data_IF_881438386830
#
_entry.id   IF_881438386830
#
_cell.length_a   1.000
_cell.length_b   1.000
_cell.length_c   1.000
_cell.angle_alpha   90.00
_cell.angle_beta   90.00
_cell.angle_gamma   90.00
#
_symmetry.space_group_name_H-M   'P 1'
#
loop_
_entity.id
_entity.type
_entity.pdbx_description
1 polymer ?
#
# COMPACT_ATOMS: atom_id res chain seq x y z
N UNK A 1 -93.96 -55.37 -10.34
CA UNK A 1 -92.38 -54.18 -10.68
C UNK A 1 -91.75 -54.79 -11.69
N UNK A 2 -91.19 -54.32 -12.85
CA UNK A 2 -90.24 -54.42 -13.38
C UNK A 2 -88.92 -54.84 -12.94
N UNK A 3 -87.80 -55.13 -13.57
CA UNK A 3 -87.42 -55.42 -14.54
C UNK A 3 -86.03 -56.41 -15.08
N UNK A 4 -86.07 -57.45 -15.81
CA UNK A 4 -84.59 -57.31 -16.71
C UNK A 4 -83.52 -57.36 -16.19
N UNK A 5 -82.90 -59.15 -16.63
CA UNK A 5 -81.80 -59.45 -18.02
C UNK A 5 -80.51 -58.91 -17.72
N UNK A 6 -79.97 -60.15 -18.15
CA UNK A 6 -78.53 -60.06 -18.55
C UNK A 6 -76.85 -60.16 -18.05
N UNK A 7 -76.51 -61.12 -18.45
CA UNK A 7 -75.22 -61.34 -18.83
C UNK A 7 -73.73 -59.84 -18.65
N UNK A 8 -72.88 -60.51 -18.05
CA UNK A 8 -71.36 -59.38 -18.58
C UNK A 8 -70.67 -60.73 -18.47
N UNK A 9 -69.66 -60.66 -19.58
CA UNK A 9 -68.26 -61.21 -19.84
C UNK A 9 -67.12 -59.93 -19.49
N UNK A 10 -66.17 -60.46 -19.45
CA UNK A 10 -65.13 -60.43 -19.77
C UNK A 10 -64.34 -58.79 -19.78
N UNK A 11 -63.29 -58.27 -19.43
CA UNK A 11 -62.23 -57.69 -19.92
C UNK A 11 -60.53 -57.38 -18.90
N UNK A 12 -60.08 -58.16 -19.94
CA UNK A 12 -58.39 -57.74 -19.32
C UNK A 12 -57.91 -56.53 -19.58
N UNK A 13 -57.82 -55.87 -18.38
CA UNK A 13 -56.65 -54.40 -19.06
C UNK A 13 -55.41 -54.72 -18.59
N UNK A 14 -54.65 -54.06 -19.57
CA UNK A 14 -53.06 -53.94 -19.75
C UNK A 14 -52.48 -52.76 -18.94
N UNK A 15 -51.73 -52.82 -18.14
CA UNK A 15 -51.29 -51.87 -17.36
C UNK A 15 -49.74 -51.36 -18.12
N UNK A 16 -49.80 -50.51 -18.73
CA UNK A 16 -48.22 -49.75 -19.18
C UNK A 16 -47.92 -49.02 -18.47
N UNK A 17 -46.91 -49.32 -18.06
CA UNK A 17 -45.95 -48.32 -16.97
C UNK A 17 -44.38 -47.77 -17.63
N UNK A 18 -44.97 -46.27 -17.85
CA UNK A 18 -44.17 -45.17 -17.84
C UNK A 18 -42.51 -45.20 -17.14
N UNK A 19 -41.86 -45.04 -17.16
CA UNK A 19 -40.34 -45.25 -16.90
C UNK A 19 -39.63 -43.75 -16.85
N UNK A 20 -39.77 -42.72 -16.05
CA UNK A 20 -39.28 -41.51 -15.96
C UNK A 20 -37.77 -41.85 -16.11
N UNK A 21 -36.77 -41.52 -16.92
CA UNK A 21 -35.57 -41.50 -16.87
C UNK A 21 -35.17 -40.18 -16.50
N UNK A 22 -34.44 -40.23 -14.84
CA UNK A 22 -33.99 -38.72 -14.39
C UNK A 22 -32.78 -39.20 -14.76
N UNK A 23 -32.00 -37.64 -16.14
CA UNK A 23 -30.91 -36.91 -16.02
C UNK A 23 -29.92 -36.20 -15.08
N UNK A 24 -28.98 -36.71 -14.96
CA UNK A 24 -28.20 -35.84 -13.70
C UNK A 24 -27.54 -34.82 -14.34
N UNK A 25 -28.09 -33.47 -14.22
CA UNK A 25 -27.91 -32.63 -14.08
C UNK A 25 -26.48 -32.42 -13.26
N UNK A 26 -25.51 -31.77 -14.69
CA UNK A 26 -24.19 -31.34 -14.33
C UNK A 26 -24.14 -29.95 -13.69
N UNK A 27 -25.03 -29.61 -12.82
CA UNK A 27 -24.59 -28.07 -11.91
C UNK A 27 -23.13 -28.14 -11.99
N UNK A 28 -22.60 -27.48 -13.07
CA UNK A 28 -21.61 -26.57 -13.33
C UNK A 28 -21.41 -25.47 -11.73
N UNK A 29 -20.73 -26.03 -10.76
CA UNK A 29 -20.02 -25.26 -9.39
C UNK A 29 -19.28 -23.68 -10.42
N UNK A 30 -19.84 -23.18 -10.01
CA UNK A 30 -18.54 -21.91 -10.55
C UNK A 30 -17.63 -22.33 -9.16
N UNK A 31 -16.43 -21.65 -9.41
CA UNK A 31 -15.46 -21.54 -8.37
C UNK A 31 -15.84 -20.75 -6.94
N UNK A 32 -15.94 -20.88 -5.87
CA UNK A 32 -16.11 -19.90 -5.04
C UNK A 32 -15.05 -18.47 -5.63
N UNK A 33 -15.72 -17.13 -5.49
CA UNK A 33 -15.35 -15.80 -6.30
C UNK A 33 -13.83 -16.17 -5.52
N UNK A 34 -13.10 -15.85 -6.34
CA UNK A 34 -11.46 -15.92 -5.91
C UNK A 34 -10.99 -15.00 -5.01
N UNK A 35 -9.90 -15.49 -4.15
CA UNK A 35 -9.51 -13.92 -3.22
C UNK A 35 -8.94 -12.81 -3.87
N UNK A 36 -8.84 -13.28 -5.57
CA UNK A 36 -7.72 -12.56 -6.26
C UNK A 36 -8.66 -10.96 -6.58
N UNK A 37 -7.67 -10.23 -6.86
CA UNK A 37 -7.87 -8.78 -7.35
C UNK A 37 -7.78 -7.27 -6.62
N UNK A 38 -8.17 -6.66 -6.88
CA UNK A 38 -7.70 -4.72 -6.27
C UNK A 38 -8.75 -4.69 -5.29
N UNK A 39 -8.29 -4.34 -4.18
CA UNK A 39 -9.64 -3.87 -3.34
C UNK A 39 -8.36 -2.52 -2.58
N UNK A 40 -9.61 -1.48 -2.45
CA UNK A 40 -9.26 -0.40 -2.29
C UNK A 40 -9.74 0.53 -0.80
N UNK A 41 -8.63 1.37 -0.29
CA UNK A 41 -9.12 1.52 0.69
C UNK A 41 -9.73 3.11 0.73
N UNK A 42 -10.62 3.99 1.67
CA UNK A 42 -11.26 5.05 1.91
C UNK A 42 -11.01 5.78 0.70
N UNK A 43 -11.43 6.57 -0.50
CA UNK A 43 -10.88 7.76 -1.00
C UNK A 43 -11.33 9.29 -0.22
N UNK A 44 -9.61 9.96 -0.11
CA UNK A 44 -9.81 11.39 0.74
C UNK A 44 -9.34 12.56 -0.70
N UNK A 45 -9.88 13.41 -0.61
CA UNK A 45 -9.70 14.33 -1.38
C UNK A 45 -8.17 14.75 -1.49
N UNK A 46 -7.54 15.12 -2.61
CA UNK A 46 -6.06 15.74 -2.76
C UNK A 46 -6.15 16.63 -4.27
N UNK A 47 -5.36 18.12 -4.02
CA UNK A 47 -5.91 19.14 -5.20
C UNK A 47 -7.14 18.84 -6.16
N UNK A 48 -7.57 19.13 -7.00
CA UNK A 48 -8.70 19.17 -7.29
C UNK A 48 -8.85 17.56 -8.12
N UNK A 49 -8.62 16.59 -7.03
CA UNK A 49 -9.25 15.26 -7.28
C UNK A 49 -8.84 14.55 -5.85
N UNK A 50 -8.66 13.08 -6.48
CA UNK A 50 -9.01 12.27 -4.71
C UNK A 50 -7.37 11.29 -5.23
N UNK A 51 -7.22 11.21 -4.00
CA UNK A 51 -6.26 9.78 -3.46
C UNK A 51 -6.90 9.05 -2.52
N UNK A 52 -6.12 7.44 -3.22
CA UNK A 52 -6.81 6.64 -1.93
C UNK A 52 -5.62 5.20 -2.43
N UNK A 53 -5.51 4.49 -1.24
CA UNK A 53 -4.36 3.33 -1.12
C UNK A 53 -5.48 2.26 -1.84
N UNK A 54 -4.60 1.29 -2.28
CA UNK A 54 -5.36 -0.16 -2.42
C UNK A 54 -4.56 -1.37 -2.24
N UNK A 55 -4.96 -2.76 -2.34
CA UNK A 55 -3.79 -4.13 -2.08
C UNK A 55 -4.26 -4.88 -3.56
N UNK A 56 -3.70 -5.20 -4.08
CA UNK A 56 -3.56 -6.58 -4.92
C UNK A 56 -3.44 -7.85 -4.01
N UNK A 57 -3.99 -8.69 -4.67
CA UNK A 57 -4.51 -10.25 -4.50
C UNK A 57 -4.02 -11.34 -5.80
N UNK A 58 -3.29 -12.15 -5.05
CA UNK A 58 -3.55 -13.01 -6.42
C UNK A 58 -4.07 -14.57 -6.18
N UNK A 59 -4.65 -15.57 -7.34
CA UNK A 59 -5.52 -16.21 -7.01
C UNK A 59 -5.71 -17.52 -5.56
N UNK A 60 -4.67 -16.92 -4.81
CA UNK A 60 -4.45 -18.15 -3.44
C UNK A 60 -4.86 -16.21 -1.91
N UNK A 61 -4.99 -15.36 -2.59
CA UNK A 61 -5.29 -14.63 -1.93
C UNK A 61 -4.33 -13.92 -1.08
N UNK A 62 -2.94 -14.41 -1.26
CA UNK A 62 -1.29 -13.65 -0.94
C UNK A 62 -1.45 -11.65 -1.92
N UNK A 63 -0.84 -11.05 -0.66
CA UNK A 63 -0.67 -9.37 -1.76
C UNK A 63 0.88 -9.73 -3.01
N UNK A 64 0.24 -9.08 -3.68
CA UNK A 64 1.26 -9.01 -4.90
C UNK A 64 1.29 -7.80 -4.98
N UNK A 65 1.40 -6.50 -4.61
CA UNK A 65 1.06 -5.45 -4.75
C UNK A 65 0.36 -4.14 -3.59
N UNK A 66 0.90 -3.36 -2.78
CA UNK A 66 -0.24 -2.38 -2.32
C UNK A 66 0.58 -0.62 -3.05
N UNK A 67 -0.24 0.16 -3.05
CA UNK A 67 0.74 1.26 -3.16
C UNK A 67 -0.69 2.47 -3.23
N UNK A 68 -0.89 3.25 -3.91
CA UNK A 68 -1.75 4.53 -3.84
C UNK A 68 -2.23 4.72 -5.31
N UNK A 69 -3.71 5.07 -5.96
CA UNK A 69 -3.96 5.52 -6.86
C UNK A 69 -4.11 7.16 -6.46
N UNK A 70 -3.43 8.43 -7.39
CA UNK A 70 -3.93 9.77 -7.64
C UNK A 70 -4.72 9.71 -8.71
N UNK A 71 -5.88 10.44 -8.71
CA UNK A 71 -6.95 10.48 -10.39
C UNK A 71 -6.22 11.50 -11.12
N UNK A 72 -6.44 11.70 -12.31
CA UNK A 72 -5.68 12.53 -12.92
C UNK A 72 -5.58 14.50 -12.86
N UNK A 73 -6.36 14.38 -11.67
CA UNK A 73 -6.77 15.93 -11.95
C UNK A 73 -5.87 16.41 -9.92
N UNK A 74 -5.40 14.77 -9.65
CA UNK A 74 -5.12 15.12 -7.79
C UNK A 74 -4.02 16.46 -8.21
N UNK A 75 -3.28 16.60 -8.88
CA UNK A 75 -1.94 17.06 -9.19
C UNK A 75 -2.30 18.51 -9.49
N UNK A 76 -3.70 18.96 -9.45
CA UNK A 76 -4.25 20.37 -9.97
C UNK A 76 -4.44 20.91 -8.89
N UNK A 77 -4.51 21.84 -8.77
CA UNK A 77 -5.40 22.92 -7.88
C UNK A 77 -4.55 22.95 -6.18
N UNK A 78 -3.53 21.87 -5.97
CA UNK A 78 -2.75 22.02 -4.95
C UNK A 78 -2.03 23.46 -4.36
N UNK A 79 -2.52 23.20 -2.96
CA UNK A 79 -1.95 24.50 -2.07
C UNK A 79 -0.40 25.06 -2.77
N UNK A 80 -0.52 25.64 -3.14
CA UNK A 80 1.00 26.73 -3.18
C UNK A 80 2.69 27.20 -2.45
N UNK A 81 1.84 27.15 -1.28
CA UNK A 81 2.25 27.86 0.21
C UNK A 81 1.75 26.70 1.55
N UNK A 82 3.11 26.90 2.39
CA UNK A 82 2.24 26.14 3.47
C UNK A 82 1.85 27.08 4.23
N UNK A 83 0.45 27.02 4.10
CA UNK A 83 -0.14 28.21 5.28
C UNK A 83 -0.28 27.40 6.51
N UNK A 84 0.17 26.65 7.62
CA UNK A 84 0.06 25.96 8.51
C UNK A 84 0.95 24.34 8.85
N UNK A 85 0.56 23.52 9.08
CA UNK A 85 0.95 22.23 9.26
C UNK A 85 0.62 21.48 7.18
N UNK A 86 1.87 21.27 6.72
CA UNK A 86 1.80 20.63 5.81
C UNK A 86 0.57 19.91 5.25
N UNK A 87 -0.29 19.73 4.40
CA UNK A 87 -1.15 18.65 4.42
C UNK A 87 -0.80 17.29 4.54
N UNK A 88 -1.16 17.02 5.35
CA UNK A 88 -0.98 15.70 5.57
C UNK A 88 -2.11 14.74 6.17
N UNK A 89 -2.22 13.62 4.97
CA UNK A 89 -3.32 12.50 4.89
C UNK A 89 -3.17 11.54 5.76
N UNK A 90 -4.01 11.01 6.21
CA UNK A 90 -3.47 9.50 6.85
C UNK A 90 -4.24 8.59 5.99
N UNK A 91 -4.22 7.71 5.07
CA UNK A 91 -4.74 6.97 4.70
C UNK A 91 -4.41 5.28 4.72
N UNK A 92 -5.53 5.20 4.96
CA UNK A 92 -5.92 3.13 5.61
C UNK A 92 -5.79 2.45 4.37
N UNK A 93 -4.95 1.84 4.82
CA UNK A 93 -4.99 0.53 3.51
C UNK A 93 -6.26 -0.68 4.04
N UNK A 94 -6.97 -0.93 2.27
CA UNK A 94 -8.34 -1.90 2.87
C UNK A 94 -7.25 -3.16 3.90
N UNK A 95 -8.82 -3.92 4.32
CA UNK A 95 -8.44 -5.01 5.03
C UNK A 95 -7.31 -6.81 4.65
N UNK A 96 -7.94 -6.04 3.24
CA UNK A 96 -7.14 -6.91 2.10
C UNK A 96 -5.42 -6.96 1.97
N UNK A 97 -4.97 -5.86 2.81
CA UNK A 97 -3.48 -5.47 2.83
C UNK A 97 -3.08 -6.37 4.78
N UNK A 98 -3.59 -6.70 5.37
CA UNK A 98 -3.51 -6.98 6.84
C UNK A 98 -2.18 -8.28 6.82
N UNK A 99 -1.97 -9.07 5.78
CA UNK A 99 -0.69 -9.95 5.42
C UNK A 99 0.63 -9.69 5.46
N UNK A 100 0.62 -8.15 5.00
CA UNK A 100 1.78 -7.12 4.67
C UNK A 100 2.15 -6.27 5.95
N UNK A 101 3.16 -5.59 6.47
CA UNK A 101 3.40 -4.96 7.74
C UNK A 101 2.93 -3.55 7.53
N UNK A 102 2.01 -2.99 6.46
CA UNK A 102 1.82 -1.68 6.23
C UNK A 102 0.40 -1.49 7.15
N UNK A 103 0.44 -0.73 8.08
CA UNK A 103 -1.11 -0.65 8.14
C UNK A 103 -0.94 0.74 7.98
N UNK A 104 -0.61 1.83 7.30
CA UNK A 104 -1.42 3.29 6.43
C UNK A 104 -0.55 3.87 5.45
N UNK A 105 -1.03 4.82 4.70
CA UNK A 105 0.34 5.41 3.87
C UNK A 105 0.20 7.34 4.75
N UNK A 106 0.95 7.77 5.68
CA UNK A 106 1.12 9.20 5.71
C UNK A 106 1.50 10.03 4.19
N UNK A 107 0.14 10.74 3.67
CA UNK A 107 1.26 11.42 2.38
C UNK A 107 0.91 13.25 2.89
N UNK A 108 2.16 13.41 2.50
CA UNK A 108 2.37 14.88 3.04
C UNK A 108 2.60 15.37 1.13
N UNK A 109 2.25 16.95 1.52
CA UNK A 109 2.25 17.75 -0.02
C UNK A 109 3.16 19.14 0.75
N UNK A 110 4.29 19.14 -0.10
CA UNK A 110 5.42 19.75 0.49
C UNK A 110 5.65 20.83 -0.83
N UNK A 111 5.04 21.90 -1.08
CA UNK A 111 4.65 23.15 -2.22
C UNK A 111 5.98 23.90 -1.96
N UNK A 112 7.15 24.12 -0.75
CA UNK A 112 8.38 25.01 -0.93
C UNK A 112 9.45 23.83 -0.67
N UNK A 113 9.38 22.33 -1.21
CA UNK A 113 10.15 21.47 -0.60
C UNK A 113 10.38 21.06 1.07
N UNK A 114 11.52 20.98 1.45
CA UNK A 114 11.72 21.11 3.15
C UNK A 114 13.23 20.40 2.89
N UNK A 115 14.14 20.60 3.85
CA UNK A 115 15.07 20.29 4.67
C UNK A 115 15.66 19.48 4.53
N UNK A 116 17.01 18.59 3.83
CA UNK A 116 17.76 19.95 3.39
C UNK A 116 17.60 20.63 1.86
N UNK A 117 17.04 22.27 1.61
CA UNK A 117 16.78 22.54 0.44
C UNK A 117 18.01 22.07 -0.96
N UNK A 118 18.73 21.91 -0.31
CA UNK A 118 19.44 21.65 -1.46
C UNK A 118 19.43 20.57 -2.33
N UNK A 119 19.03 19.84 -1.41
CA UNK A 119 18.25 18.28 -1.97
C UNK A 119 17.20 18.04 -2.30
N UNK A 120 16.27 18.41 -1.13
CA UNK A 120 15.10 18.44 -1.23
C UNK A 120 13.97 19.96 -1.34
N UNK A 121 14.33 20.34 -1.90
CA UNK A 121 13.85 22.04 -1.97
C UNK A 121 13.04 22.05 -3.18
N UNK A 122 12.53 21.51 -4.12
CA UNK A 122 11.48 21.25 -5.11
C UNK A 122 9.97 20.83 -4.67
N UNK A 123 9.18 21.49 -4.95
CA UNK A 123 7.64 20.72 -4.94
C UNK A 123 7.95 19.37 -4.94
N UNK A 124 7.39 18.78 -3.83
CA UNK A 124 6.79 17.18 -3.94
C UNK A 124 6.37 16.56 -2.53
N UNK A 125 5.45 15.22 -2.89
CA UNK A 125 5.19 14.34 -1.95
C UNK A 125 5.74 13.39 -1.51
N UNK A 126 5.94 13.14 0.36
CA UNK A 126 6.06 12.21 0.81
C UNK A 126 5.10 11.62 0.67
N UNK A 127 5.65 10.25 0.41
CA UNK A 127 4.45 8.72 0.61
C UNK A 127 5.10 7.68 1.60
N UNK A 128 5.07 8.27 2.87
CA UNK A 128 5.53 7.11 3.70
C UNK A 128 4.13 5.82 4.26
N UNK A 129 4.89 4.46 3.40
CA UNK A 129 3.67 3.04 3.94
C UNK A 129 4.55 3.36 5.69
N UNK A 130 3.50 3.55 5.96
CA UNK A 130 4.03 3.07 8.13
C UNK A 130 3.69 1.75 8.19
N UNK A 131 4.47 1.27 9.17
CA UNK A 131 4.56 -0.13 9.56
C UNK A 131 4.45 -0.22 11.11
N UNK A 132 3.81 1.10 11.33
CA UNK A 132 3.63 1.30 12.98
C UNK A 132 2.25 1.46 12.68
N UNK A 133 1.29 1.25 13.80
CA UNK A 133 0.29 1.92 13.92
C UNK A 133 -0.15 3.59 14.42
N UNK A 134 -1.79 3.90 13.95
CA UNK A 134 -1.49 5.37 14.30
C UNK A 134 -1.03 5.84 15.69
N UNK A 135 -1.78 5.02 16.82
CA UNK A 135 -1.20 5.47 18.03
C UNK A 135 0.33 5.32 18.54
N UNK A 136 1.15 4.62 17.73
CA UNK A 136 2.98 4.38 17.50
C UNK A 136 3.01 6.11 17.07
N UNK A 137 2.42 6.61 15.69
CA UNK A 137 2.78 7.57 15.27
C UNK A 137 2.20 8.93 16.10
N UNK A 138 1.13 8.92 17.31
CA UNK A 138 0.96 9.73 17.58
C UNK A 138 1.77 10.00 18.97
N UNK A 139 2.16 8.93 19.47
CA UNK A 139 3.04 9.09 20.57
C UNK A 139 4.41 9.56 20.17
N UNK A 140 5.06 9.73 19.16
CA UNK A 140 6.53 10.66 18.31
C UNK A 140 5.92 12.25 18.92
N UNK A 141 5.95 12.25 19.88
CA UNK A 141 6.31 14.29 20.56
C UNK A 141 7.11 14.36 20.80
N UNK A 142 7.48 15.96 20.31
CA UNK A 142 9.19 16.02 20.58
C UNK A 142 8.92 16.90 21.92
N UNK A 143 7.46 16.95 22.58
CA UNK A 143 7.36 17.54 24.88
C UNK A 143 7.86 16.00 25.57
N UNK A 144 8.07 14.84 24.74
CA UNK A 144 8.10 13.93 25.42
C UNK A 144 9.42 13.59 26.09
N UNK A 145 9.63 13.34 27.38
CA UNK A 145 11.26 13.73 27.72
C UNK A 145 11.97 12.22 27.38
N UNK A 146 11.30 11.13 27.03
CA UNK A 146 12.00 10.36 26.43
C UNK A 146 12.25 10.32 25.30
N UNK A 147 12.00 11.30 24.17
CA UNK A 147 12.11 11.94 22.53
C UNK A 147 13.14 11.53 22.01
N UNK A 148 14.34 11.80 23.13
CA UNK A 148 15.81 12.09 22.27
C UNK A 148 16.11 10.57 22.59
N UNK A 149 15.65 9.76 23.90
CA UNK A 149 16.52 8.59 23.83
C UNK A 149 16.18 7.94 22.99
N UNK A 150 14.72 7.85 22.28
CA UNK A 150 13.85 6.90 21.80
C UNK A 150 14.74 6.90 19.87
N UNK A 151 14.66 8.49 19.97
CA UNK A 151 15.05 8.35 18.72
C UNK A 151 16.90 7.99 18.27
N UNK A 152 17.68 7.94 19.19
CA UNK A 152 18.60 7.57 19.21
C UNK A 152 18.92 6.11 19.00
N UNK A 153 17.89 5.46 19.72
CA UNK A 153 17.32 3.92 19.74
C UNK A 153 17.43 3.39 18.27
N UNK A 154 18.25 3.31 17.44
CA UNK A 154 18.48 2.30 16.71
C UNK A 154 18.05 1.41 16.41
N UNK A 155 17.35 0.42 15.43
CA UNK A 155 17.07 -0.88 15.61
C UNK A 155 18.86 -1.68 15.40
N UNK A 156 19.03 -3.02 15.46
CA UNK A 156 19.62 -3.72 14.89
C UNK A 156 19.90 -3.52 13.21
N UNK A 157 21.29 -3.36 12.91
CA UNK A 157 21.34 -3.04 11.32
C UNK A 157 20.98 -4.33 10.67
N UNK A 158 20.41 -5.25 11.28
CA UNK A 158 19.95 -6.79 10.36
C UNK A 158 18.64 -6.32 9.52
N UNK A 159 17.63 -5.62 10.65
CA UNK A 159 16.62 -5.11 10.28
C UNK A 159 16.21 -3.38 9.72
N UNK A 160 17.11 -3.17 8.78
CA UNK A 160 17.05 -1.56 7.76
C UNK A 160 17.47 -2.19 6.82
N UNK A 161 17.34 -1.71 5.87
CA UNK A 161 18.11 -1.98 4.56
C UNK A 161 19.36 -1.39 4.35
N UNK A 162 20.18 -2.45 3.54
CA UNK A 162 21.15 -2.10 3.25
C UNK A 162 21.89 -0.40 2.81
N UNK A 163 22.96 0.09 3.37
CA UNK A 163 23.25 1.30 3.20
C UNK A 163 22.31 2.49 3.63
N UNK A 164 21.58 2.02 4.07
CA UNK A 164 20.53 3.35 4.75
C UNK A 164 21.07 4.00 6.58
N UNK A 165 20.92 5.16 6.08
CA UNK A 165 22.17 5.58 7.66
C UNK A 165 21.04 6.84 8.02
N UNK A 166 21.39 7.45 8.90
CA UNK A 166 21.03 8.41 9.87
C UNK A 166 21.96 9.88 8.88
N UNK A 167 20.84 10.58 8.00
CA UNK A 167 22.13 11.54 7.74
C UNK A 167 23.73 11.80 8.28
N UNK A 168 24.44 12.50 7.92
CA UNK A 168 25.32 13.20 8.85
C UNK A 168 25.37 14.36 9.01
N UNK A 169 25.92 14.76 10.30
CA UNK A 169 25.93 16.35 10.74
C UNK A 169 25.27 16.48 11.93
N UNK A 170 23.94 15.94 12.55
CA UNK A 170 23.34 16.29 13.87
C UNK A 170 22.87 14.91 14.23
N UNK A 171 23.00 14.72 15.73
CA UNK A 171 22.38 13.36 16.31
C UNK A 171 20.78 13.40 15.94
N UNK A 172 20.73 11.90 15.90
CA UNK A 172 19.24 11.30 15.38
C UNK A 172 17.97 11.98 16.25
N UNK A 173 18.64 12.63 17.76
CA UNK A 173 17.27 13.03 18.13
C UNK A 173 16.98 14.37 18.04
N UNK A 174 18.14 15.31 17.26
CA UNK A 174 17.92 16.63 16.92
C UNK A 174 17.41 16.53 15.09
N UNK A 175 17.42 15.48 14.76
CA UNK A 175 16.96 15.45 13.11
C UNK A 175 15.56 13.96 13.40
N UNK A 176 14.94 13.54 14.34
CA UNK A 176 13.87 12.93 14.52
C UNK A 176 12.75 14.33 14.36
N UNK A 177 11.66 14.16 13.29
CA UNK A 177 10.57 14.36 13.24
C UNK A 177 9.32 14.03 13.71
N UNK A 178 8.59 15.05 15.10
CA UNK A 178 7.49 14.35 15.48
C UNK A 178 6.37 13.80 14.54
N UNK A 179 5.65 12.83 14.52
CA UNK A 179 4.99 11.75 14.36
C UNK A 179 5.47 11.03 13.03
N UNK A 180 6.67 11.03 12.88
CA UNK A 180 7.27 10.03 11.59
C UNK A 180 8.55 9.48 12.86
N UNK A 181 9.30 10.07 12.76
CA UNK A 181 10.85 9.40 13.66
C UNK A 181 11.98 9.87 12.59
N UNK A 182 13.19 8.87 13.09
CA UNK A 182 14.17 9.43 12.41
C UNK A 182 14.14 8.80 11.13
N UNK A 183 14.61 9.58 10.04
CA UNK A 183 14.54 9.76 8.46
C UNK A 183 16.42 8.94 8.41
N UNK A 184 16.20 8.10 7.51
CA UNK A 184 17.73 7.77 6.61
C UNK A 184 17.59 8.05 5.43
N UNK A 185 19.16 8.26 4.81
CA UNK A 185 19.53 7.88 3.07
C UNK A 185 20.48 6.80 2.91
N UNK A 186 19.85 6.41 1.33
CA UNK A 186 20.75 5.33 0.86
C UNK A 186 22.56 6.51 1.04
N UNK A 187 23.23 5.98 1.69
CA UNK A 187 24.33 6.87 2.04
C UNK A 187 25.27 6.32 0.67
N UNK A 188 24.86 5.27 -0.22
CA UNK A 188 25.78 4.62 -1.55
C UNK A 188 25.55 5.77 -2.65
N UNK A 189 24.32 5.94 -1.99
CA UNK A 189 24.17 6.77 -3.45
C UNK A 189 24.64 8.40 -3.67
N UNK A 190 26.01 7.69 -4.96
CA UNK A 190 26.78 8.95 -4.58
C UNK A 190 26.60 10.04 -5.77
N UNK A 191 24.87 10.49 -6.17
CA UNK A 191 23.89 11.48 -6.73
C UNK A 191 23.49 12.56 -5.93
N UNK A 192 23.52 11.80 -4.32
CA UNK A 192 22.96 12.51 -3.08
C UNK A 192 24.30 13.72 -2.74
N UNK A 193 24.63 15.09 -3.42
CA UNK A 193 25.68 16.03 -3.55
C UNK A 193 24.89 17.29 -3.60
N UNK A 194 24.44 17.84 -2.45
CA UNK A 194 24.42 19.12 -2.10
C UNK A 194 24.17 19.97 -3.18
N UNK A 195 23.60 20.82 -4.03
CA UNK A 195 23.53 21.72 -5.29
C UNK A 195 23.60 20.75 -6.34
N UNK A 196 24.06 19.59 -6.52
CA UNK A 196 24.47 19.39 -7.88
C UNK A 196 23.56 18.02 -8.40
N UNK A 197 22.77 17.47 -7.08
CA UNK A 197 21.44 16.45 -7.08
C UNK A 197 20.07 16.88 -7.64
N UNK A 198 19.80 16.10 -8.83
CA UNK A 198 18.54 16.36 -9.68
C UNK A 198 17.67 15.58 -9.16
N UNK A 199 16.45 16.44 -8.20
CA UNK A 199 15.66 15.48 -7.25
C UNK A 199 14.38 15.46 -8.37
N UNK A 200 13.96 14.23 -8.50
CA UNK A 200 12.67 13.92 -9.37
C UNK A 200 12.07 12.55 -8.49
N UNK A 201 13.03 11.93 -8.21
CA UNK A 201 12.29 10.58 -6.77
C UNK A 201 13.50 10.29 -5.96
N UNK A 202 13.24 9.76 -4.69
CA UNK A 202 13.97 9.03 -4.23
C UNK A 202 13.33 8.03 -3.15
N UNK A 203 14.06 7.09 -2.75
CA UNK A 203 13.30 6.31 -1.63
C UNK A 203 14.22 6.46 -0.40
N UNK A 204 13.87 7.12 0.66
CA UNK A 204 14.20 6.96 2.30
C UNK A 204 13.60 6.43 3.08
N UNK A 205 14.11 5.55 4.20
CA UNK A 205 13.47 5.13 5.53
C UNK A 205 13.23 5.39 6.21
N UNK A 206 12.63 5.13 7.50
CA UNK A 206 12.28 5.82 8.73
C UNK A 206 12.33 4.62 9.70
N UNK A 207 12.96 5.08 10.88
CA UNK A 207 13.07 4.33 12.15
C UNK A 207 12.45 5.12 13.46
N UNK A 208 11.88 4.09 14.70
CA UNK A 208 11.67 4.97 15.69
C UNK A 208 11.77 3.72 16.78
N UNK A 209 12.46 3.94 17.64
CA UNK A 209 12.40 3.29 19.32
C UNK A 209 12.76 1.73 19.06
N UNK A 210 14.23 1.37 18.38
CA UNK A 210 14.28 0.20 17.57
C UNK A 210 13.79 -0.35 16.84
N UNK A 211 12.84 0.43 15.93
CA UNK A 211 12.08 -0.27 14.89
C UNK A 211 12.13 0.66 13.79
N UNK A 212 12.00 -0.64 12.53
CA UNK A 212 12.11 -0.18 11.38
C UNK A 212 11.02 0.75 10.96
N UNK A 213 10.16 1.44 10.76
CA UNK A 213 9.14 2.33 11.07
C UNK A 213 8.54 2.16 9.55
N UNK A 214 9.17 2.93 8.61
CA UNK A 214 8.58 3.03 7.40
C UNK A 214 9.38 2.81 6.04
N UNK A 215 8.80 2.93 4.95
CA UNK A 215 9.38 3.15 3.38
C UNK A 215 8.80 4.81 3.30
N UNK A 216 9.72 5.48 2.25
CA UNK A 216 9.22 7.04 1.62
C UNK A 216 9.51 7.05 0.52
N UNK A 217 8.84 6.71 -0.35
CA UNK A 217 8.81 7.42 -1.44
C UNK A 217 8.93 8.91 -1.73
N UNK A 218 9.81 9.97 -2.28
CA UNK A 218 9.30 11.57 -2.07
C UNK A 218 9.37 11.41 -3.32
N UNK A 219 8.13 12.02 -4.31
CA UNK A 219 8.44 12.29 -5.69
C UNK A 219 8.14 13.54 -5.85
N UNK A 220 8.92 14.32 -6.80
CA UNK A 220 8.67 15.69 -7.21
C UNK A 220 7.08 15.71 -8.05
N UNK A 221 6.72 17.02 -7.88
CA UNK A 221 5.24 17.00 -9.18
C UNK A 221 5.78 16.99 -10.41
N UNK A 222 6.58 17.74 -10.65
CA UNK A 222 7.43 17.89 -12.03
C UNK A 222 7.60 16.82 -12.93
N UNK A 223 8.04 15.64 -11.69
CA UNK A 223 8.48 14.29 -12.48
C UNK A 223 7.39 13.62 -12.59
N UNK A 224 6.27 13.38 -11.88
CA UNK A 224 5.30 12.89 -11.85
C UNK A 224 4.23 13.57 -13.51
N UNK A 225 4.18 15.18 -13.49
CA UNK A 225 3.44 15.54 -14.65
C UNK A 225 4.08 14.96 -15.99
N UNK A 226 5.50 14.21 -16.06
CA UNK A 226 5.69 13.95 -17.08
C UNK A 226 5.19 12.64 -17.35
N UNK A 227 4.54 11.87 -16.75
CA UNK A 227 3.99 10.45 -16.82
C UNK A 227 5.04 9.79 -17.03
N UNK A 228 5.68 9.24 -15.67
CA UNK A 228 6.79 8.80 -15.58
C UNK A 228 6.03 6.73 -15.78
N UNK A 229 7.31 5.83 -16.26
CA UNK A 229 6.88 4.90 -16.14
C UNK A 229 8.10 4.04 -15.71
N UNK A 230 8.32 3.69 -14.39
CA UNK A 230 9.95 3.42 -13.32
C UNK A 230 9.40 2.60 -12.50
N UNK A 231 10.39 1.49 -12.85
CA UNK A 231 10.48 0.22 -11.26
C UNK A 231 11.69 0.31 -11.33
N UNK A 232 12.28 0.14 -9.98
CA UNK A 232 13.15 -0.26 -9.36
C UNK A 232 13.32 -0.84 -8.39
N UNK A 233 14.56 -1.91 -8.33
CA UNK A 233 14.31 -3.06 -6.70
C UNK A 233 14.36 -1.90 -6.05
N UNK A 234 14.30 -2.60 -4.66
CA UNK A 234 14.60 -2.29 -3.20
C UNK A 234 15.54 -2.48 -2.72
N UNK A 235 16.57 -1.87 -2.23
CA UNK A 235 17.42 -2.82 -1.14
C UNK A 235 16.58 -3.22 0.42
N UNK A 236 17.08 -4.25 1.00
CA UNK A 236 16.24 -5.44 1.54
C UNK A 236 17.12 -5.63 2.63
N UNK A 237 16.32 -5.31 4.26
CA UNK A 237 16.54 -6.11 5.27
C UNK A 237 17.41 -7.33 5.00
N UNK A 238 18.26 -7.71 6.11
CA UNK A 238 18.74 -8.96 6.08
C UNK A 238 18.02 -9.74 6.90
N UNK A 239 17.15 -9.23 7.98
CA UNK A 239 16.10 -10.21 8.69
C UNK A 239 14.63 -8.91 8.89
N UNK A 240 14.39 -9.67 9.54
CA UNK A 240 12.73 -9.09 9.66
C UNK A 240 12.14 -9.35 11.15
N UNK A 241 11.77 -8.00 11.54
CA UNK A 241 11.31 -8.20 12.98
C UNK A 241 9.61 -8.50 12.95
N UNK A 242 8.82 -8.62 11.73
CA UNK A 242 7.75 -9.44 11.95
C UNK A 242 7.56 -9.92 10.96
N UNK A 243 6.71 -11.46 10.81
CA UNK A 243 6.75 -12.68 9.81
C UNK A 243 5.40 -11.77 8.84
N UNK A 244 6.00 -11.19 7.40
CA UNK A 244 4.77 -10.58 6.53
C UNK A 244 5.19 -10.72 5.47
N UNK A 245 4.07 -10.21 4.30
CA UNK A 245 4.96 -10.33 2.71
C UNK A 245 5.72 -8.84 2.82
N UNK A 246 6.74 -8.53 2.61
CA UNK A 246 7.51 -7.25 2.16
C UNK A 246 7.59 -6.91 0.54
N UNK A 247 7.81 -5.88 0.07
CA UNK A 247 7.88 -5.38 -1.11
C UNK A 247 9.55 -6.18 -1.62
N UNK A 248 9.66 -5.90 -2.71
CA UNK A 248 10.97 -6.12 -2.85
C UNK A 248 10.89 -5.06 -4.47
N UNK A 249 10.11 -4.09 -4.59
CA UNK A 249 10.44 -3.54 -6.01
C UNK A 249 9.23 -2.17 -5.51
N UNK A 250 9.86 -0.95 -5.99
CA UNK A 250 8.87 0.64 -5.97
C UNK A 250 9.02 0.38 -7.25
N UNK A 251 7.59 1.23 -7.87
CA UNK A 251 7.38 1.68 -8.98
C UNK A 251 6.55 2.96 -9.07
N UNK A 252 6.46 3.84 -10.21
CA UNK A 252 5.70 4.88 -10.56
C UNK A 252 4.74 4.59 -11.87
N UNK A 253 3.89 4.73 -12.31
CA UNK A 253 3.33 4.83 -13.63
C UNK A 253 1.85 5.51 -13.23
N UNK A 254 1.59 5.90 -14.66
CA UNK A 254 -0.22 6.29 -14.95
C UNK A 254 -0.72 4.94 -15.89
N UNK A 255 -1.45 4.56 -14.83
CA UNK A 255 -2.75 3.88 -15.28
C UNK A 255 -3.24 3.75 -16.19
N UNK A 256 -3.13 3.19 -17.53
CA UNK A 256 -3.41 3.08 -19.00
C UNK A 256 -4.66 3.76 -19.45
N UNK A 257 -5.78 3.15 -18.38
CA UNK A 257 -7.65 3.10 -18.66
C UNK A 257 -7.90 4.14 -17.38
N UNK A 258 -7.45 4.01 -16.25
CA UNK A 258 -7.84 5.29 -15.19
C UNK A 258 -7.39 7.04 -15.54
N UNK A 259 -6.09 6.78 -16.09
CA UNK A 259 -5.66 7.96 -16.00
C UNK A 259 -4.84 8.28 -14.31
N UNK A 260 -5.10 7.21 -13.65
CA UNK A 260 -4.14 7.64 -12.42
C UNK A 260 -3.14 7.57 -12.27
N UNK A 261 -2.14 8.44 -11.67
CA UNK A 261 -0.60 8.42 -11.23
C UNK A 261 -1.21 6.81 -10.11
N UNK A 262 -0.36 6.01 -10.32
CA UNK A 262 0.30 4.72 -9.19
C UNK A 262 1.27 4.86 -8.67
N UNK A 263 1.48 4.69 -7.50
CA UNK A 263 2.77 4.60 -6.63
C UNK A 263 2.69 3.12 -5.81
N UNK A 264 3.48 2.22 -6.42
CA UNK A 264 3.58 1.15 -5.37
C UNK A 264 4.62 0.39 -4.91
N UNK A 265 4.16 -0.45 -3.89
CA UNK A 265 5.73 -1.19 -3.20
C UNK A 265 4.72 -2.54 -3.78
N UNK A 266 5.41 -3.43 -4.92
CA UNK A 266 5.24 -4.72 -5.49
C UNK A 266 6.01 -6.16 -4.96
N UNK A 267 6.06 -7.06 -5.99
CA UNK A 267 6.70 -7.63 -5.83
C UNK A 267 6.70 -8.56 -4.09
N UNK A 268 5.41 -8.39 -3.67
CA UNK A 268 5.57 -8.81 -2.06
C UNK A 268 6.19 -10.27 -1.99
N UNK A 269 6.98 -10.48 -1.25
CA UNK A 269 7.48 -11.79 -0.40
C UNK A 269 7.41 -12.31 0.86
N UNK A 270 6.98 -13.56 1.13
CA UNK A 270 7.07 -13.95 2.56
C UNK A 270 8.46 -13.54 3.38
N UNK A 271 8.31 -13.18 4.14
CA UNK A 271 9.70 -12.90 5.00
C UNK A 271 9.44 -13.65 6.42
N UNK A 272 9.63 -14.57 7.59
CA UNK A 272 9.45 -15.10 8.64
C UNK A 272 10.66 -13.77 10.28
N UNK A 273 10.14 -13.92 10.76
CA UNK A 273 10.45 -13.05 11.70
C UNK A 273 12.17 -13.67 11.99
N UNK A 274 13.32 -12.99 12.42
CA UNK A 274 14.43 -13.60 12.79
C UNK A 274 15.62 -12.62 13.26
#
# INVERSE_FOLDING_TARGET
>A
MLRHRLLRGLGIAFAASTALAFLPGCSSESPPPGNSGTFFGPSQPLGNGTVKTYTTLDDGGRPTEIGLRLSPTALDGLPAANRGLPPTLMLDFPDQASATPFDHVMLNWNPEGHEPPELFGKPHFDFHFDMVDMATIESIIGSDPDYAAKAERAPESKYVPQDYVVPPGAPAAAQAVPGMGVHLIDFSDGSLVPGSYDFEHIIINGTWDSRYTFIEPMITREWLLTGPASQQPLKLPQAYQKTAYYPTTYGVHVDEQSKDYVISLAGMTMREAS
#
